data_IF_782228250894
#
_entry.id   IF_782228250894
#
_cell.length_a   1.000
_cell.length_b   1.000
_cell.length_c   1.000
_cell.angle_alpha   90.00
_cell.angle_beta   90.00
_cell.angle_gamma   90.00
#
_symmetry.space_group_name_H-M   'P 1'
#
loop_
_entity.id
_entity.type
_entity.pdbx_description
1 polymer ?
#
# COMPACT_ATOMS: atom_id res chain seq x y z
N UNK A 1 -38.95 -16.52 -90.46
CA UNK A 1 -39.36 -16.65 -88.99
C UNK A 1 -39.51 -15.12 -89.06
N UNK A 2 -40.60 -14.66 -88.88
CA UNK A 2 -41.44 -13.35 -88.87
C UNK A 2 -40.86 -12.30 -87.45
N UNK A 3 -40.06 -11.46 -88.28
CA UNK A 3 -39.71 -10.41 -86.80
C UNK A 3 -41.29 -9.57 -86.30
N UNK A 4 -42.43 -10.07 -87.11
CA UNK A 4 -43.56 -9.46 -86.67
C UNK A 4 -44.34 -10.18 -85.52
N UNK A 5 -44.27 -11.81 -86.08
CA UNK A 5 -44.49 -12.78 -85.08
C UNK A 5 -44.09 -12.93 -83.79
N UNK A 6 -42.41 -12.49 -84.01
CA UNK A 6 -41.58 -12.35 -82.12
C UNK A 6 -42.20 -10.90 -81.69
N UNK A 7 -42.41 -10.18 -82.10
CA UNK A 7 -43.52 -8.55 -81.30
C UNK A 7 -44.70 -8.82 -80.97
N UNK A 8 -45.36 -9.54 -81.47
CA UNK A 8 -46.35 -9.72 -80.60
C UNK A 8 -46.69 -10.78 -79.75
N UNK A 9 -45.88 -11.90 -79.98
CA UNK A 9 -45.27 -12.54 -78.71
C UNK A 9 -44.59 -11.92 -77.26
N UNK A 10 -43.95 -10.84 -77.76
CA UNK A 10 -42.94 -9.82 -76.83
C UNK A 10 -44.37 -9.11 -76.33
N UNK A 11 -45.22 -8.15 -76.78
CA UNK A 11 -46.54 -7.36 -76.64
C UNK A 11 -46.96 -8.17 -75.71
N UNK A 12 -47.28 -9.63 -75.69
CA UNK A 12 -48.54 -10.61 -75.15
C UNK A 12 -48.01 -10.28 -73.99
N UNK A 13 -46.51 -11.39 -73.59
CA UNK A 13 -45.62 -11.69 -72.52
C UNK A 13 -45.49 -10.15 -71.50
N UNK A 14 -45.33 -9.04 -72.52
CA UNK A 14 -45.23 -8.02 -71.39
C UNK A 14 -46.31 -7.48 -70.87
N UNK A 15 -47.66 -7.78 -71.55
CA UNK A 15 -48.87 -7.61 -70.93
C UNK A 15 -49.47 -7.92 -69.74
N UNK A 16 -48.49 -9.42 -70.32
CA UNK A 16 -48.78 -10.39 -68.81
C UNK A 16 -48.24 -10.07 -67.69
N UNK A 17 -46.78 -9.67 -67.73
CA UNK A 17 -45.73 -9.23 -67.01
C UNK A 17 -46.44 -7.71 -66.15
N UNK A 18 -47.26 -6.70 -66.93
CA UNK A 18 -47.75 -5.70 -66.52
C UNK A 18 -48.75 -6.25 -65.46
N UNK A 19 -49.58 -6.86 -66.20
CA UNK A 19 -50.86 -7.32 -65.26
C UNK A 19 -50.91 -7.78 -64.11
N UNK A 20 -49.50 -8.45 -64.12
CA UNK A 20 -48.99 -9.19 -62.50
C UNK A 20 -48.46 -8.48 -62.00
N UNK A 21 -47.35 -7.79 -62.24
CA UNK A 21 -46.03 -6.79 -61.37
C UNK A 21 -46.91 -5.30 -61.09
N UNK A 22 -47.55 -4.73 -62.11
CA UNK A 22 -48.06 -3.49 -61.25
C UNK A 22 -49.15 -2.89 -60.42
N UNK A 23 -49.22 -4.12 -60.34
CA UNK A 23 -50.54 -3.62 -58.62
C UNK A 23 -49.24 -4.00 -57.28
N UNK A 24 -48.40 -4.26 -57.80
CA UNK A 24 -46.95 -4.31 -56.46
C UNK A 24 -46.43 -2.74 -56.70
N UNK A 25 -46.22 -1.78 -57.34
CA UNK A 25 -45.26 -0.83 -58.00
C UNK A 25 -46.71 0.55 -57.35
N UNK A 26 -47.81 -0.13 -57.02
CA UNK A 26 -48.76 1.02 -56.42
C UNK A 26 -49.00 0.42 -54.96
N UNK A 27 -48.32 -0.76 -54.59
CA UNK A 27 -48.27 -0.81 -53.24
C UNK A 27 -47.18 0.01 -51.86
N UNK A 28 -48.67 0.41 -51.14
CA UNK A 28 -48.15 1.60 -50.03
C UNK A 28 -46.60 1.14 -49.58
N UNK A 29 -45.62 1.57 -49.31
CA UNK A 29 -44.65 1.02 -48.65
C UNK A 29 -44.47 0.93 -47.29
N UNK A 30 -44.34 -0.28 -46.87
CA UNK A 30 -44.24 -0.47 -45.46
C UNK A 30 -43.94 0.46 -44.60
N UNK A 31 -44.71 1.00 -43.15
CA UNK A 31 -44.25 2.01 -42.41
C UNK A 31 -42.69 2.06 -42.07
N UNK A 32 -42.45 0.55 -42.03
CA UNK A 32 -40.99 0.16 -41.35
C UNK A 32 -40.01 0.63 -42.04
N UNK A 33 -40.20 0.98 -43.23
CA UNK A 33 -39.03 0.97 -44.35
C UNK A 33 -39.18 2.77 -44.09
N UNK A 34 -39.85 3.31 -43.66
CA UNK A 34 -39.85 5.28 -43.28
C UNK A 34 -39.01 5.55 -42.16
N UNK A 35 -39.42 4.30 -41.19
CA UNK A 35 -39.05 4.61 -39.78
C UNK A 35 -37.43 4.60 -39.94
N UNK A 36 -36.13 5.44 -40.06
CA UNK A 36 -35.22 5.69 -39.56
C UNK A 36 -34.83 6.18 -38.48
N UNK A 37 -34.87 4.83 -37.43
CA UNK A 37 -34.22 5.56 -36.07
C UNK A 37 -33.59 7.37 -36.31
N UNK A 38 -34.34 8.08 -35.76
CA UNK A 38 -33.25 9.39 -35.60
C UNK A 38 -32.13 9.14 -35.16
N UNK A 39 -30.93 9.10 -35.45
CA UNK A 39 -29.27 8.96 -35.56
C UNK A 39 -28.92 9.87 -33.85
N UNK A 40 -29.68 10.45 -33.36
CA UNK A 40 -29.43 11.00 -32.15
C UNK A 40 -29.91 10.50 -31.24
N UNK A 41 -30.80 9.39 -31.13
CA UNK A 41 -31.16 8.30 -29.98
C UNK A 41 -29.65 7.80 -29.89
N UNK A 42 -28.97 7.57 -31.21
CA UNK A 42 -27.64 6.41 -30.74
C UNK A 42 -26.57 7.67 -29.99
N UNK A 43 -26.59 8.68 -30.20
CA UNK A 43 -25.67 9.45 -29.78
C UNK A 43 -25.90 10.23 -28.13
N UNK A 44 -27.17 10.26 -27.95
CA UNK A 44 -28.25 10.50 -26.78
C UNK A 44 -27.66 9.24 -25.85
N UNK A 45 -27.78 8.06 -26.03
CA UNK A 45 -27.28 6.78 -25.29
C UNK A 45 -25.83 6.51 -25.23
N UNK A 46 -24.85 7.05 -26.20
CA UNK A 46 -23.90 7.45 -25.80
C UNK A 46 -23.18 8.15 -24.77
N UNK A 47 -23.88 9.16 -24.90
CA UNK A 47 -23.44 10.38 -24.07
C UNK A 47 -23.73 10.24 -22.83
N UNK A 48 -25.07 9.66 -22.10
CA UNK A 48 -25.85 8.80 -21.28
C UNK A 48 -24.53 8.22 -20.58
N UNK A 49 -23.80 6.95 -21.31
CA UNK A 49 -23.17 6.13 -20.90
C UNK A 49 -21.80 6.87 -20.05
N UNK A 50 -21.28 8.09 -21.57
CA UNK A 50 -20.42 8.79 -20.60
C UNK A 50 -20.68 9.40 -19.54
N UNK A 51 -21.67 10.21 -19.19
CA UNK A 51 -22.16 10.91 -18.07
C UNK A 51 -22.56 10.66 -17.08
N UNK A 52 -22.29 8.83 -17.18
CA UNK A 52 -22.80 8.07 -16.01
C UNK A 52 -21.49 7.65 -15.65
N UNK A 53 -20.24 7.44 -16.81
CA UNK A 53 -19.16 7.01 -16.46
C UNK A 53 -18.16 8.29 -15.80
N UNK A 54 -18.80 9.67 -15.83
CA UNK A 54 -18.16 10.84 -15.53
C UNK A 54 -18.59 10.87 -14.02
N UNK A 55 -19.90 10.84 -13.92
CA UNK A 55 -20.30 10.65 -12.32
C UNK A 55 -19.66 9.66 -11.54
N UNK A 56 -19.32 8.35 -11.98
CA UNK A 56 -18.88 7.40 -11.07
C UNK A 56 -17.85 7.69 -10.94
N UNK A 57 -16.83 7.78 -11.77
CA UNK A 57 -15.63 8.95 -11.80
C UNK A 57 -15.44 9.92 -10.73
N UNK A 58 -16.40 10.70 -10.90
CA UNK A 58 -16.54 11.83 -9.79
C UNK A 58 -16.98 11.12 -8.29
N UNK A 59 -17.67 10.53 -8.23
CA UNK A 59 -18.23 10.07 -6.73
C UNK A 59 -17.31 8.92 -6.42
N UNK A 60 -16.22 8.04 -7.29
CA UNK A 60 -16.09 7.07 -6.29
C UNK A 60 -14.58 7.63 -5.43
N UNK A 61 -14.32 9.19 -5.83
CA UNK A 61 -13.10 9.31 -4.71
C UNK A 61 -13.48 10.28 -3.11
N UNK A 62 -15.39 10.36 -3.20
CA UNK A 62 -16.35 10.31 -2.45
C UNK A 62 -16.26 9.34 -1.03
N UNK A 63 -16.66 8.25 -2.18
CA UNK A 63 -16.88 7.07 -1.72
C UNK A 63 -15.41 6.32 -0.98
N UNK A 64 -14.28 6.75 -1.64
CA UNK A 64 -12.95 6.23 -0.72
C UNK A 64 -13.30 7.57 0.26
N UNK A 65 -13.15 6.82 1.37
CA UNK A 65 -12.30 7.90 2.11
C UNK A 65 -10.88 8.84 2.37
N UNK A 66 -10.43 9.60 2.49
CA UNK A 66 -9.41 9.98 2.46
C UNK A 66 -8.62 9.25 2.38
N UNK A 67 -7.41 8.98 0.82
CA UNK A 67 -6.53 8.82 -0.15
C UNK A 67 -5.10 8.47 1.20
N UNK A 68 -5.03 7.06 1.80
CA UNK A 68 -4.30 7.45 2.19
C UNK A 68 -3.07 8.08 2.03
N UNK A 69 -2.49 9.06 2.45
CA UNK A 69 -1.48 10.31 2.32
C UNK A 69 -0.06 9.42 1.98
N UNK A 70 0.23 9.50 0.97
CA UNK A 70 1.38 8.67 0.29
C UNK A 70 2.34 8.45 1.34
N UNK A 71 2.24 9.81 2.47
CA UNK A 71 3.31 9.85 3.37
C UNK A 71 3.07 8.85 4.62
N UNK A 72 1.45 7.66 4.52
CA UNK A 72 1.47 6.75 5.57
C UNK A 72 1.70 5.28 4.41
N UNK A 73 2.36 5.28 3.56
CA UNK A 73 3.12 4.26 2.96
C UNK A 73 4.55 3.68 4.20
N UNK A 74 5.19 4.73 5.26
CA UNK A 74 6.23 4.37 6.27
C UNK A 74 5.24 3.69 7.15
N UNK A 75 5.65 2.53 7.22
CA UNK A 75 4.60 1.81 8.61
C UNK A 75 5.10 2.17 9.40
N UNK A 76 3.85 2.47 10.79
CA UNK A 76 4.48 2.90 11.92
C UNK A 76 5.45 2.19 12.81
N UNK A 77 6.02 3.20 13.61
CA UNK A 77 7.32 3.16 14.00
C UNK A 77 7.55 1.31 14.98
N UNK A 78 6.21 1.04 15.73
CA UNK A 78 6.14 -0.34 16.14
C UNK A 78 6.13 -1.60 15.20
N UNK A 79 5.68 -1.55 14.22
CA UNK A 79 5.38 -2.26 13.03
C UNK A 79 7.04 -2.61 12.03
N UNK A 80 7.34 -1.14 12.21
CA UNK A 80 8.92 -1.34 11.77
C UNK A 80 9.73 -2.22 12.76
N UNK A 81 10.16 -1.94 13.97
CA UNK A 81 10.66 -2.47 14.80
C UNK A 81 10.69 -3.65 15.04
N UNK A 82 9.04 -4.00 15.15
CA UNK A 82 8.62 -5.58 15.62
C UNK A 82 9.08 -6.39 14.32
N UNK A 83 9.21 -5.97 12.52
CA UNK A 83 9.61 -6.73 11.30
C UNK A 83 11.32 -6.94 11.16
N UNK A 84 11.73 -5.77 12.39
CA UNK A 84 13.51 -5.87 12.27
C UNK A 84 14.10 -6.33 13.40
N UNK A 85 13.15 -6.92 14.52
CA UNK A 85 13.45 -7.58 15.32
C UNK A 85 13.49 -8.97 14.68
N UNK A 86 12.02 -9.42 14.42
CA UNK A 86 11.33 -10.54 13.50
C UNK A 86 12.71 -11.01 12.58
N UNK A 87 13.29 -10.07 11.50
CA UNK A 87 14.07 -10.96 10.58
C UNK A 87 15.54 -10.65 11.49
N UNK A 88 15.59 -9.93 12.28
CA UNK A 88 17.22 -10.33 12.85
C UNK A 88 17.28 -10.79 14.18
N UNK A 89 16.48 -11.54 15.43
CA UNK A 89 16.39 -11.84 15.98
C UNK A 89 17.21 -13.35 16.32
N UNK A 90 16.11 -14.10 14.90
CA UNK A 90 17.08 -15.89 14.65
C UNK A 90 18.56 -15.89 14.48
N UNK A 91 18.90 -14.51 13.71
CA UNK A 91 20.84 -14.85 13.11
C UNK A 91 20.99 -15.31 14.22
N UNK A 92 21.94 -16.28 14.09
CA UNK A 92 23.08 -17.09 15.50
C UNK A 92 24.12 -16.34 14.99
N UNK A 93 24.82 -16.55 13.18
CA UNK A 93 26.12 -16.39 13.22
C UNK A 93 26.68 -14.89 13.22
N UNK A 94 25.65 -14.06 12.59
CA UNK A 94 26.02 -12.50 12.40
C UNK A 94 25.27 -11.55 13.20
N UNK A 95 24.28 -12.00 14.45
CA UNK A 95 23.09 -11.12 15.28
C UNK A 95 23.16 -9.87 15.35
N UNK A 96 25.04 -9.14 14.80
CA UNK A 96 25.15 -7.86 14.96
C UNK A 96 26.17 -7.65 13.78
N UNK A 97 26.25 -6.32 13.53
CA UNK A 97 27.46 -5.87 12.91
C UNK A 97 28.67 -5.68 13.59
N UNK A 98 28.41 -4.93 14.75
CA UNK A 98 29.94 -4.45 15.64
C UNK A 98 29.19 -4.67 17.04
N UNK A 99 30.22 -5.68 17.35
CA UNK A 99 30.31 -6.26 18.90
C UNK A 99 30.43 -5.33 19.94
N UNK A 100 29.45 -5.81 20.94
CA UNK A 100 29.27 -5.00 22.17
C UNK A 100 31.10 -5.11 22.89
N UNK A 101 31.93 -5.39 22.32
CA UNK A 101 33.73 -5.55 22.70
C UNK A 101 33.84 -4.46 22.05
N UNK A 102 33.25 -4.04 21.27
CA UNK A 102 33.65 -2.61 20.51
C UNK A 102 32.52 -1.48 20.52
N UNK A 103 31.79 -1.02 22.10
CA UNK A 103 31.01 -0.76 22.96
C UNK A 103 31.30 1.04 21.82
N UNK A 104 32.25 1.78 22.24
CA UNK A 104 32.22 2.98 22.03
C UNK A 104 32.73 3.05 20.70
N UNK A 105 33.14 2.34 19.56
CA UNK A 105 32.98 2.38 18.23
C UNK A 105 31.84 2.07 17.66
N UNK A 106 30.51 1.26 18.37
CA UNK A 106 29.71 1.27 18.05
C UNK A 106 29.01 2.46 18.15
N UNK A 107 28.96 3.07 19.62
CA UNK A 107 28.22 4.08 19.44
C UNK A 107 28.99 5.20 18.47
N UNK A 108 29.64 5.54 18.57
CA UNK A 108 30.57 6.74 17.93
C UNK A 108 29.80 6.24 15.99
N UNK A 109 30.43 5.17 15.50
CA UNK A 109 29.35 5.21 13.95
C UNK A 109 28.62 5.05 14.12
N UNK A 110 27.50 5.01 14.79
CA UNK A 110 26.16 4.86 14.63
C UNK A 110 25.86 6.65 15.31
N UNK A 111 25.79 7.13 15.52
CA UNK A 111 25.69 9.11 16.06
C UNK A 111 25.87 9.18 14.88
N UNK A 112 27.39 9.05 14.29
CA UNK A 112 27.84 9.75 12.86
C UNK A 112 26.90 9.44 11.58
N UNK A 113 26.27 7.93 11.71
CA UNK A 113 25.22 7.44 10.48
C UNK A 113 24.02 8.21 10.53
N UNK A 114 23.31 8.33 12.11
CA UNK A 114 21.83 8.88 12.58
C UNK A 114 22.31 10.39 12.38
N UNK A 115 23.20 10.75 12.34
CA UNK A 115 23.81 12.06 12.62
C UNK A 115 23.11 13.02 13.93
N UNK A 116 22.96 12.16 15.18
CA UNK A 116 22.43 12.83 16.67
C UNK A 116 23.03 11.36 17.25
N UNK A 117 23.55 12.14 18.93
CA UNK A 117 24.11 11.69 20.21
C UNK A 117 23.06 10.50 19.90
N UNK A 118 24.16 8.93 20.57
CA UNK A 118 22.83 7.85 20.87
C UNK A 118 23.74 7.50 21.96
N UNK A 119 22.93 7.12 22.69
CA UNK A 119 23.38 6.05 24.22
C UNK A 119 22.75 4.61 24.20
N UNK A 120 23.84 3.84 24.77
CA UNK A 120 23.28 2.30 25.05
C UNK A 120 23.07 2.27 26.28
N UNK A 121 21.61 2.15 26.92
CA UNK A 121 21.34 1.59 27.81
C UNK A 121 21.85 0.14 28.32
N UNK A 122 21.86 0.05 29.40
CA UNK A 122 22.56 -0.79 30.34
C UNK A 122 21.75 -1.94 30.79
N UNK A 123 21.62 -3.01 30.55
CA UNK A 123 20.39 -3.82 30.78
C UNK A 123 20.37 -5.01 31.74
N UNK A 124 21.73 -5.24 32.16
CA UNK A 124 22.35 -5.92 33.27
C UNK A 124 21.26 -6.52 34.23
N UNK A 125 21.07 -5.21 34.56
CA UNK A 125 19.80 -5.68 36.05
C UNK A 125 18.76 -5.67 35.24
N UNK A 126 17.90 -6.15 34.69
CA UNK A 126 17.30 -6.89 33.86
C UNK A 126 16.82 -8.35 33.69
N UNK A 127 18.18 -8.83 33.60
CA UNK A 127 18.88 -9.73 32.82
C UNK A 127 19.38 -10.07 31.40
N UNK A 128 19.24 -8.63 30.87
CA UNK A 128 19.54 -8.53 29.82
C UNK A 128 20.96 -7.67 29.11
N UNK A 129 21.94 -8.75 28.40
CA UNK A 129 23.53 -8.52 27.75
C UNK A 129 23.47 -8.12 26.66
N UNK A 130 24.14 -6.65 26.30
CA UNK A 130 24.43 -5.98 25.03
C UNK A 130 25.34 -7.20 24.15
N UNK A 131 24.79 -8.05 22.89
CA UNK A 131 25.20 -8.17 21.86
C UNK A 131 26.26 -7.43 21.05
N UNK A 132 25.78 -6.30 21.16
CA UNK A 132 25.70 -5.27 19.79
C UNK A 132 25.24 -4.28 19.33
N UNK A 133 25.40 -4.10 17.76
CA UNK A 133 24.51 -3.24 16.93
C UNK A 133 24.61 -3.52 15.59
N UNK A 134 23.64 -2.71 14.99
CA UNK A 134 23.97 -3.02 13.52
C UNK A 134 23.34 -1.44 12.61
N UNK A 135 23.11 -1.39 11.37
CA UNK A 135 22.82 -0.20 11.17
C UNK A 135 21.72 -0.71 9.83
N UNK A 136 20.51 -0.20 9.92
CA UNK A 136 19.63 -0.52 9.60
C UNK A 136 19.36 0.25 8.17
N UNK A 137 18.61 -0.22 7.07
CA UNK A 137 17.54 1.03 6.16
C UNK A 137 16.21 1.15 6.92
N UNK A 138 15.87 2.56 6.70
CA UNK A 138 14.74 2.51 7.36
C UNK A 138 14.33 3.73 6.27
N UNK A 139 13.03 4.25 6.36
CA UNK A 139 11.92 4.64 5.24
C UNK A 139 12.43 6.35 5.19
N UNK A 140 13.05 7.02 6.22
CA UNK A 140 13.36 8.47 6.23
C UNK A 140 14.67 8.07 6.85
N UNK A 141 15.63 7.70 6.87
CA UNK A 141 17.27 7.33 6.66
C UNK A 141 17.24 6.19 7.67
N UNK A 142 18.96 6.63 7.72
CA UNK A 142 19.37 4.88 9.29
C UNK A 142 18.85 5.14 9.85
N UNK A 143 18.84 3.60 10.32
CA UNK A 143 18.39 3.46 11.86
C UNK A 143 19.38 2.74 12.65
N UNK A 144 19.63 2.87 13.94
CA UNK A 144 20.28 2.13 14.66
C UNK A 144 19.69 0.61 15.01
N UNK A 145 20.16 -0.44 15.59
CA UNK A 145 19.32 -1.25 15.96
C UNK A 145 20.26 -1.70 17.01
N UNK A 146 20.15 -1.96 18.64
CA UNK A 146 21.00 -2.21 19.29
C UNK A 146 20.00 -3.81 19.70
N UNK A 147 20.97 -5.03 19.80
CA UNK A 147 20.31 -6.30 20.13
C UNK A 147 21.52 -6.80 21.65
N UNK A 148 20.33 -7.20 21.96
CA UNK A 148 20.40 -7.32 23.66
C UNK A 148 19.55 -9.26 23.55
N UNK A 149 20.35 -9.92 24.67
CA UNK A 149 20.15 -11.30 24.94
C UNK A 149 20.36 -11.75 26.37
N UNK A 150 19.35 -12.03 26.94
CA UNK A 150 19.00 -13.17 28.59
C UNK A 150 19.78 -14.08 28.37
N UNK A 151 19.86 -14.73 29.72
CA UNK A 151 20.52 -16.41 29.88
C UNK A 151 19.92 -17.19 29.12
N UNK A 152 18.69 -17.01 29.02
CA UNK A 152 17.68 -18.27 28.25
C UNK A 152 18.15 -17.73 26.61
N UNK A 153 18.85 -17.74 26.25
CA UNK A 153 18.50 -16.70 24.59
C UNK A 153 17.95 -16.05 24.31
N UNK A 154 16.99 -15.45 24.82
CA UNK A 154 15.43 -14.44 24.49
C UNK A 154 16.36 -13.35 23.98
N UNK A 155 16.00 -12.46 22.66
CA UNK A 155 16.56 -11.58 22.30
C UNK A 155 15.27 -10.30 22.34
N UNK A 156 16.12 -9.33 23.03
CA UNK A 156 15.89 -8.06 22.69
C UNK A 156 16.23 -7.11 21.79
N UNK A 157 15.18 -6.45 20.81
CA UNK A 157 15.94 -4.96 19.93
C UNK A 157 15.39 -3.81 20.45
N UNK A 158 16.49 -2.82 20.88
CA UNK A 158 15.90 -1.61 20.59
C UNK A 158 16.55 -1.15 19.28
N UNK A 159 15.82 -0.21 18.82
CA UNK A 159 15.16 0.36 17.46
C UNK A 159 15.80 2.02 17.75
N UNK A 160 16.66 2.54 17.20
CA UNK A 160 16.53 4.00 17.10
C UNK A 160 16.58 4.23 15.99
N UNK A 161 15.44 5.44 15.73
CA UNK A 161 15.20 6.36 14.27
C UNK A 161 15.17 8.01 14.75
N UNK A 162 15.27 8.37 13.64
CA UNK A 162 14.90 9.81 13.66
C UNK A 162 13.20 10.05 13.66
N UNK A 163 12.02 10.95 14.32
CA UNK A 163 11.24 10.80 14.18
C UNK A 163 10.38 10.95 12.75
N UNK A 164 9.41 10.38 12.19
CA UNK A 164 8.93 11.32 10.86
C UNK A 164 8.41 11.94 10.87
N UNK A 165 8.20 13.01 9.98
CA UNK A 165 7.67 14.23 9.69
C UNK A 165 6.46 13.92 9.68
N UNK A 166 5.49 14.56 10.87
CA UNK A 166 4.69 13.96 11.52
C UNK A 166 3.90 13.21 12.58
N UNK A 167 5.38 12.29 13.10
CA UNK A 167 5.54 11.80 13.88
C UNK A 167 5.32 12.39 15.49
N UNK A 168 3.72 12.99 15.85
CA UNK A 168 3.83 13.65 17.45
C UNK A 168 4.91 13.48 18.78
N UNK A 169 5.53 14.07 19.38
CA UNK A 169 5.44 13.60 20.64
C UNK A 169 4.69 12.59 21.38
N UNK A 170 5.10 11.43 21.66
CA UNK A 170 4.26 10.16 22.25
C UNK A 170 4.91 10.18 23.49
N UNK A 171 3.56 10.22 24.51
CA UNK A 171 4.40 9.50 25.69
C UNK A 171 4.44 7.68 25.34
N UNK A 172 4.75 7.18 25.85
CA UNK A 172 5.19 5.53 26.43
C UNK A 172 3.93 4.67 25.93
N UNK A 173 4.25 4.21 24.90
CA UNK A 173 3.11 3.40 24.65
C UNK A 173 3.63 2.02 23.92
N UNK A 174 2.66 1.12 23.77
CA UNK A 174 2.54 -0.56 23.60
C UNK A 174 1.87 -0.85 22.74
N UNK A 175 2.34 -1.72 21.96
CA UNK A 175 1.89 -2.02 20.35
C UNK A 175 2.14 -4.08 20.41
N UNK A 176 1.28 -4.70 20.47
CA UNK A 176 1.56 -6.32 20.04
C UNK A 176 1.77 -6.43 18.26
N UNK A 177 2.34 -6.80 17.88
CA UNK A 177 3.16 -7.23 16.22
C UNK A 177 3.15 -8.60 16.49
N UNK A 178 1.57 -9.32 16.14
CA UNK A 178 2.10 -10.74 15.92
C UNK A 178 2.51 -11.15 17.41
N UNK A 179 3.77 -12.04 17.26
CA UNK A 179 4.66 -12.85 18.54
C UNK A 179 5.58 -11.68 19.01
N UNK A 180 5.73 -10.58 18.36
CA UNK A 180 6.26 -9.31 19.53
C UNK A 180 5.84 -8.47 20.03
N UNK A 181 5.56 -8.37 21.17
CA UNK A 181 5.39 -6.93 22.20
C UNK A 181 6.24 -5.70 21.97
N UNK A 182 5.87 -4.70 21.39
CA UNK A 182 6.33 -3.29 21.25
C UNK A 182 6.47 -2.04 22.17
N UNK A 183 7.17 -1.70 22.63
CA UNK A 183 6.87 -0.54 23.64
C UNK A 183 7.77 0.66 22.96
N UNK A 184 7.20 1.90 22.64
CA UNK A 184 7.49 2.82 21.79
C UNK A 184 6.79 3.99 22.28
N UNK A 185 8.22 5.32 21.71
CA UNK A 185 8.11 6.71 22.29
C UNK A 185 8.73 7.34 21.26
N UNK A 186 8.25 8.55 21.36
CA UNK A 186 9.00 9.79 20.17
C UNK A 186 8.95 10.56 21.05
N UNK A 187 10.08 11.48 21.30
CA UNK A 187 10.57 12.33 21.86
C UNK A 187 11.17 13.65 20.44
N UNK A 188 11.45 14.59 21.11
CA UNK A 188 12.03 16.09 19.80
C UNK A 188 12.58 15.54 18.51
N UNK A 189 13.90 14.54 18.76
CA UNK A 189 14.72 14.08 18.13
C UNK A 189 15.13 12.95 17.62
N UNK A 190 14.31 11.88 18.85
CA UNK A 190 14.39 10.13 18.29
C UNK A 190 13.30 9.72 18.63
N UNK A 191 13.02 8.55 17.62
CA UNK A 191 12.00 7.81 17.59
C UNK A 191 12.44 6.00 18.55
N UNK A 192 12.08 5.77 19.61
CA UNK A 192 12.50 4.64 19.89
C UNK A 192 11.45 3.21 20.27
N UNK A 193 11.88 2.37 19.87
CA UNK A 193 10.93 0.96 20.06
C UNK A 193 11.92 -0.36 20.40
N UNK A 194 11.81 -0.56 21.92
CA UNK A 194 12.00 -1.84 22.06
C UNK A 194 11.14 -3.19 22.13
N UNK A 195 11.89 -4.14 21.16
CA UNK A 195 10.57 -5.03 20.91
C UNK A 195 11.46 -6.45 21.57
N UNK A 196 10.24 -7.23 21.79
CA UNK A 196 10.83 -8.76 21.94
C UNK A 196 9.53 -9.79 21.88
N UNK A 197 9.69 -10.72 22.08
CA UNK A 197 8.79 -12.27 22.36
C UNK A 197 8.86 -12.39 23.54
N UNK A 198 8.59 -11.49 24.74
CA UNK A 198 8.55 -11.40 26.15
C UNK A 198 7.09 -10.85 26.35
N UNK A 199 6.23 -11.19 27.41
CA UNK A 199 5.42 -10.99 28.12
C UNK A 199 5.63 -8.98 28.40
N UNK A 200 3.97 -8.74 28.26
CA UNK A 200 3.83 -6.99 28.17
C UNK A 200 4.42 -6.90 29.15
N UNK A 201 4.19 -7.52 31.03
CA UNK A 201 4.76 -6.92 32.16
C UNK A 201 6.06 -6.90 32.09
N UNK A 202 7.13 -8.09 31.53
CA UNK A 202 8.26 -7.97 31.45
C UNK A 202 9.07 -6.77 30.70
N UNK A 203 8.46 -6.90 29.55
CA UNK A 203 8.87 -5.88 28.63
C UNK A 203 8.69 -4.65 29.14
N UNK A 204 7.51 -3.99 29.89
CA UNK A 204 7.44 -2.93 30.65
C UNK A 204 8.51 -2.63 31.43
N UNK A 205 8.98 -3.32 32.48
CA UNK A 205 10.08 -3.06 33.54
C UNK A 205 11.13 -2.93 32.45
N UNK A 206 11.57 -3.59 31.61
CA UNK A 206 13.12 -3.25 30.85
C UNK A 206 12.45 -2.29 29.64
N UNK A 207 11.53 -1.36 29.67
CA UNK A 207 11.41 -0.76 28.23
C UNK A 207 11.44 0.47 29.02
N UNK A 208 11.04 0.49 31.04
CA UNK A 208 10.67 1.82 31.89
C UNK A 208 12.41 1.98 32.17
N UNK A 209 13.05 0.71 32.34
CA UNK A 209 14.95 1.13 32.95
C UNK A 209 15.49 2.08 31.50
N UNK A 210 15.42 1.71 29.84
CA UNK A 210 15.56 2.03 28.99
C UNK A 210 15.42 3.20 28.72
N UNK A 211 13.91 4.02 29.11
CA UNK A 211 13.70 5.11 28.81
C UNK A 211 14.41 6.15 30.25
N UNK A 212 14.48 5.83 31.13
CA UNK A 212 14.88 6.56 31.91
C UNK A 212 16.46 6.93 31.74
N UNK A 213 17.21 5.70 31.15
CA UNK A 213 18.56 5.88 30.61
C UNK A 213 18.81 6.86 29.38
N UNK A 214 17.54 7.01 28.64
CA UNK A 214 17.33 7.99 27.60
C UNK A 214 17.17 9.50 27.69
N UNK A 215 16.15 9.41 28.79
CA UNK A 215 15.64 10.77 29.32
C UNK A 215 16.78 11.58 29.36
N UNK A 216 17.00 12.85 28.87
CA UNK A 216 18.34 13.71 29.22
C UNK A 216 18.37 14.25 30.23
#
# INVERSE_FOLDING_TARGET
MNEEEDRVEYAAQNALLHRHFDPVLTEPIPARMYMRRPAWLDYARAAMLVAIGIAIGLAMPLLRGPAPNPSTFASPLPVRAARAHLVYSPEVRHPVEVDAKEQDHLVKWLSKRLAMPLKIPVLSTEGFELLGGRLLPGTDGPVAQFMYQDASGKRLTLYVTKPHRGDDVTAFRFAQEGPVSVFYWVDRDCGYALSGEIDKPALARVASSVYRQLEP
#
